data_IF_785119955840
#
_entry.id   IF_785119955840
#
_cell.length_a   1.000
_cell.length_b   1.000
_cell.length_c   1.000
_cell.angle_alpha   90.00
_cell.angle_beta   90.00
_cell.angle_gamma   90.00
#
_symmetry.space_group_name_H-M   'P 1'
#
loop_
_entity.id
_entity.type
_entity.pdbx_description
1 polymer ?
#
# COMPACT_ATOMS: atom_id res chain seq x y z
N UNK A 1 -14.01 -29.59 -55.61
CA UNK A 1 -13.31 -29.83 -56.22
C UNK A 1 -11.41 -29.29 -54.66
N UNK A 2 -10.64 -30.25 -54.61
CA UNK A 2 -9.81 -29.91 -53.71
C UNK A 2 -8.63 -29.68 -54.42
N UNK A 3 -8.01 -28.29 -54.38
CA UNK A 3 -6.17 -27.85 -54.45
C UNK A 3 -6.15 -27.17 -53.37
N UNK A 4 -4.80 -26.73 -53.16
CA UNK A 4 -3.77 -27.49 -52.55
C UNK A 4 -3.09 -26.13 -51.55
N UNK A 5 -1.88 -26.58 -50.88
CA UNK A 5 -1.27 -26.06 -49.92
C UNK A 5 0.06 -25.19 -51.00
N UNK A 6 0.74 -24.02 -50.19
CA UNK A 6 1.61 -23.58 -50.12
C UNK A 6 2.15 -22.82 -49.04
N UNK A 7 3.19 -23.12 -48.12
CA UNK A 7 4.07 -22.03 -47.24
C UNK A 7 4.97 -21.55 -47.64
N UNK A 8 5.09 -20.07 -47.39
CA UNK A 8 6.13 -19.16 -47.61
C UNK A 8 6.07 -18.74 -45.97
N UNK A 9 7.92 -18.61 -45.69
CA UNK A 9 8.20 -18.08 -44.35
C UNK A 9 8.74 -16.46 -44.97
N UNK A 10 9.04 -15.89 -44.03
CA UNK A 10 8.87 -14.84 -43.09
C UNK A 10 10.03 -14.05 -43.98
N UNK A 11 9.74 -12.74 -44.55
CA UNK A 11 10.79 -11.19 -44.87
C UNK A 11 10.89 -11.13 -44.14
N UNK A 12 12.11 -10.99 -43.13
CA UNK A 12 13.01 -10.26 -42.44
C UNK A 12 13.51 -8.55 -42.75
N UNK A 13 13.25 -7.98 -42.59
CA UNK A 13 13.81 -6.45 -42.65
C UNK A 13 14.15 -5.56 -41.46
N UNK A 14 15.72 -5.99 -41.12
CA UNK A 14 16.07 -4.97 -40.15
C UNK A 14 16.15 -3.63 -40.80
N UNK A 15 16.14 -2.19 -40.34
CA UNK A 15 16.55 -0.82 -40.74
C UNK A 15 16.48 -0.40 -38.98
N UNK A 16 17.59 -0.22 -38.55
CA UNK A 16 18.09 0.74 -37.78
C UNK A 16 18.53 1.95 -38.14
N UNK A 17 17.69 3.06 -37.28
CA UNK A 17 17.97 3.98 -37.51
C UNK A 17 18.11 4.90 -36.12
N UNK A 18 19.39 4.89 -35.87
CA UNK A 18 19.76 5.68 -34.31
C UNK A 18 19.41 7.48 -34.54
N UNK A 19 18.45 7.56 -32.90
CA UNK A 19 18.94 8.94 -32.33
C UNK A 19 19.93 8.88 -31.57
N UNK A 20 21.03 9.23 -31.74
CA UNK A 20 21.63 9.84 -30.30
C UNK A 20 21.16 10.81 -30.23
N UNK A 21 20.50 11.04 -28.83
CA UNK A 21 20.12 11.83 -27.99
C UNK A 21 21.63 12.43 -27.27
N UNK A 22 22.41 13.22 -28.08
CA UNK A 22 23.58 14.16 -27.25
C UNK A 22 22.91 14.98 -26.61
N UNK A 23 22.49 14.88 -24.83
CA UNK A 23 22.43 16.11 -24.45
C UNK A 23 23.79 16.52 -23.70
N UNK A 24 23.86 17.64 -24.46
CA UNK A 24 24.92 18.86 -24.39
C UNK A 24 24.58 19.52 -22.93
N UNK A 25 24.99 19.30 -21.89
CA UNK A 25 24.88 20.08 -20.87
C UNK A 25 26.17 21.31 -20.63
N UNK A 26 26.09 22.34 -20.08
CA UNK A 26 26.28 23.40 -20.07
C UNK A 26 26.54 24.78 -20.99
N UNK A 27 25.87 25.87 -20.60
CA UNK A 27 26.38 27.18 -21.03
C UNK A 27 25.94 27.71 -19.45
N UNK A 28 27.14 28.22 -18.50
CA UNK A 28 27.00 29.63 -17.57
C UNK A 28 26.46 30.59 -17.99
N UNK A 29 24.68 30.79 -17.76
CA UNK A 29 24.75 32.09 -17.70
C UNK A 29 24.64 32.67 -15.84
N UNK A 30 25.05 34.09 -15.64
CA UNK A 30 25.44 34.57 -14.27
C UNK A 30 24.07 35.07 -14.02
N UNK A 31 23.58 34.72 -13.15
CA UNK A 31 21.93 34.91 -13.01
C UNK A 31 22.00 34.51 -11.24
N UNK A 32 21.83 35.81 -10.24
CA UNK A 32 21.54 35.88 -9.43
C UNK A 32 21.12 34.49 -8.41
N UNK A 33 22.16 34.81 -7.47
CA UNK A 33 22.16 33.91 -5.94
C UNK A 33 20.74 34.33 -5.23
N UNK A 34 19.86 33.54 -5.54
CA UNK A 34 18.79 33.35 -4.61
C UNK A 34 19.18 32.50 -3.71
N UNK A 35 19.99 33.02 -2.34
CA UNK A 35 20.38 32.22 -1.05
C UNK A 35 18.93 30.90 -1.39
N UNK A 36 18.87 30.16 -1.20
CA UNK A 36 18.36 28.90 -1.35
C UNK A 36 18.47 28.63 0.45
N UNK A 37 17.92 28.87 1.28
CA UNK A 37 18.33 28.36 2.95
C UNK A 37 18.18 26.48 3.17
N UNK A 38 19.31 26.09 3.46
CA UNK A 38 19.13 25.05 3.42
C UNK A 38 17.74 24.04 3.84
N UNK A 39 17.44 23.53 2.75
CA UNK A 39 15.84 22.49 3.46
C UNK A 39 16.62 21.65 4.98
N UNK A 40 15.53 22.54 5.71
CA UNK A 40 16.37 21.39 6.82
C UNK A 40 15.88 20.31 6.56
N UNK A 41 16.50 19.17 6.61
CA UNK A 41 16.29 17.80 6.28
C UNK A 41 14.90 17.35 7.28
N UNK A 42 13.74 17.13 7.13
CA UNK A 42 12.52 16.69 8.15
C UNK A 42 13.40 15.47 8.23
N UNK A 43 13.60 15.58 9.79
CA UNK A 43 13.96 14.11 10.43
C UNK A 43 12.91 13.21 10.20
N UNK A 44 13.85 11.99 9.51
CA UNK A 44 13.30 11.30 9.52
C UNK A 44 12.37 10.87 10.49
N UNK A 45 11.21 11.37 11.15
CA UNK A 45 10.43 10.87 12.52
C UNK A 45 9.89 9.31 11.81
N UNK A 46 10.61 8.26 12.35
CA UNK A 46 10.73 6.94 12.59
C UNK A 46 9.01 6.80 12.45
N UNK A 47 8.78 6.38 11.48
CA UNK A 47 6.59 6.38 11.32
C UNK A 47 6.43 4.93 11.97
N UNK A 48 7.30 4.36 12.32
CA UNK A 48 7.32 2.95 13.24
C UNK A 48 5.95 3.21 14.53
N UNK A 49 6.27 4.31 14.82
CA UNK A 49 5.58 4.56 16.26
C UNK A 49 4.15 4.87 16.36
N UNK A 50 3.79 5.23 14.95
CA UNK A 50 2.48 5.31 15.20
C UNK A 50 0.99 4.36 15.82
N UNK A 51 1.53 2.97 14.92
CA UNK A 51 0.32 2.04 15.01
C UNK A 51 0.72 1.64 16.92
N UNK A 52 1.61 1.75 17.26
CA UNK A 52 1.67 1.21 19.28
C UNK A 52 1.34 2.19 20.31
N UNK A 53 0.99 3.62 19.43
CA UNK A 53 0.81 4.71 20.11
C UNK A 53 -0.07 4.06 21.86
N UNK A 54 -1.26 3.37 21.24
CA UNK A 54 -2.43 3.12 22.41
C UNK A 54 -1.84 1.89 23.55
N UNK A 55 -0.87 1.21 22.35
CA UNK A 55 -0.03 0.19 23.88
C UNK A 55 0.40 1.10 25.03
N UNK A 56 1.36 2.04 24.05
CA UNK A 56 2.15 2.79 25.77
C UNK A 56 1.18 3.41 27.06
N UNK A 57 -0.18 3.58 26.60
CA UNK A 57 -1.28 3.46 27.79
C UNK A 57 -1.60 2.62 28.42
N UNK A 58 -1.36 1.37 27.86
CA UNK A 58 -1.83 0.02 28.86
C UNK A 58 -1.17 -0.43 29.84
N UNK A 59 0.39 0.49 30.02
CA UNK A 59 1.21 -0.27 31.28
C UNK A 59 1.89 -1.75 31.31
N UNK A 60 2.58 -1.86 29.66
CA UNK A 60 2.60 -3.48 29.43
C UNK A 60 4.04 -4.13 29.87
N UNK A 61 3.48 -5.00 30.65
CA UNK A 61 5.03 -6.16 31.38
C UNK A 61 6.22 -6.57 29.71
N UNK A 62 7.53 -6.08 30.00
CA UNK A 62 8.20 -6.70 29.20
C UNK A 62 7.65 -7.72 28.45
N UNK A 63 7.28 -8.62 28.79
CA UNK A 63 6.71 -9.84 27.74
C UNK A 63 5.55 -9.84 27.06
N UNK A 64 4.88 -8.99 27.89
CA UNK A 64 3.16 -8.47 27.31
C UNK A 64 3.59 -7.54 26.01
N UNK A 65 4.73 -6.68 26.19
CA UNK A 65 4.81 -5.83 24.90
C UNK A 65 5.77 -6.94 23.65
N UNK A 66 6.53 -7.57 24.28
CA UNK A 66 7.48 -8.67 23.04
C UNK A 66 5.85 -9.61 22.35
N UNK A 67 5.14 -10.06 23.30
CA UNK A 67 3.67 -10.75 22.41
C UNK A 67 3.25 -10.14 21.76
N UNK A 68 3.05 -9.35 22.03
CA UNK A 68 1.96 -8.26 21.30
C UNK A 68 2.82 -7.89 20.34
N UNK A 69 4.42 -7.63 20.20
CA UNK A 69 5.36 -6.77 19.00
C UNK A 69 5.20 -8.13 18.03
N UNK A 70 5.01 -9.09 18.43
CA UNK A 70 5.48 -10.22 17.62
C UNK A 70 4.17 -10.79 16.67
N UNK A 71 2.91 -10.68 17.68
CA UNK A 71 1.53 -10.40 17.30
C UNK A 71 1.77 -9.37 16.05
N UNK A 72 1.74 -8.32 16.20
CA UNK A 72 2.01 -7.18 15.23
C UNK A 72 2.80 -7.50 14.06
N UNK A 73 3.96 -8.07 14.18
CA UNK A 73 4.77 -8.45 12.97
C UNK A 73 4.30 -9.44 12.16
N UNK A 74 3.97 -10.22 12.93
CA UNK A 74 3.41 -11.51 12.31
C UNK A 74 2.12 -11.50 11.00
N UNK A 75 1.68 -9.85 11.76
CA UNK A 75 0.09 -9.26 11.04
C UNK A 75 0.62 -8.71 10.24
N UNK A 76 1.95 -7.81 10.20
CA UNK A 76 2.43 -7.16 9.07
C UNK A 76 3.16 -7.80 7.97
N UNK A 77 3.45 -8.86 8.35
CA UNK A 77 4.40 -10.10 7.22
C UNK A 77 3.20 -10.85 6.74
N UNK A 78 1.90 -10.92 7.36
CA UNK A 78 0.68 -11.01 6.52
C UNK A 78 -0.58 -9.85 5.67
N UNK A 79 -0.16 -9.04 6.26
CA UNK A 79 -0.78 -8.19 5.53
C UNK A 79 -0.06 -7.34 4.25
N UNK A 80 1.04 -7.61 4.17
CA UNK A 80 2.12 -7.35 2.98
C UNK A 80 1.86 -7.82 1.54
N UNK A 81 1.75 -8.22 1.18
CA UNK A 81 0.88 -9.33 -0.23
C UNK A 81 0.01 -8.72 -0.57
N UNK A 82 -1.43 -8.44 0.90
CA UNK A 82 -3.00 -8.44 0.07
C UNK A 82 -2.65 -6.50 0.06
N UNK A 83 -2.05 -5.80 0.57
CA UNK A 83 -1.53 -4.68 0.41
C UNK A 83 -1.01 -4.17 -1.12
N UNK A 84 0.03 -4.74 -1.15
CA UNK A 84 0.38 -4.76 -2.43
C UNK A 84 -0.77 -5.56 -3.78
N UNK A 85 -1.07 -6.16 -3.66
CA UNK A 85 -2.44 -6.48 -4.63
C UNK A 85 -3.67 -5.64 -4.92
N UNK A 86 -4.17 -5.37 -3.48
CA UNK A 86 -5.17 -4.18 -2.93
C UNK A 86 -4.28 -2.51 -4.29
N UNK A 87 -3.38 -2.43 -3.90
CA UNK A 87 -3.08 -1.49 -4.81
C UNK A 87 -2.84 -1.73 -6.43
N UNK A 88 -2.34 -2.80 -6.42
CA UNK A 88 -1.97 -3.09 -7.88
C UNK A 88 -3.46 -3.51 -8.57
N UNK A 89 -4.59 -3.92 -8.16
CA UNK A 89 -6.26 -4.20 -8.47
C UNK A 89 -6.49 -2.39 -8.93
N UNK A 90 -6.10 -1.66 -8.01
CA UNK A 90 -6.69 0.19 -8.01
C UNK A 90 -6.32 0.35 -9.02
N UNK A 91 -5.21 0.27 -9.27
CA UNK A 91 -4.03 0.87 -10.76
C UNK A 91 -4.77 0.05 -11.81
N UNK A 92 -4.80 -1.19 -11.84
CA UNK A 92 -5.92 -1.49 -12.87
C UNK A 92 -6.79 -1.32 -13.04
N UNK A 93 -7.58 -1.20 -12.36
CA UNK A 93 -9.32 -0.35 -12.31
C UNK A 93 -8.95 1.06 -12.62
N UNK A 94 -8.15 1.70 -12.03
CA UNK A 94 -8.32 2.81 -12.75
C UNK A 94 -7.93 3.23 -14.74
N UNK A 95 -7.06 2.46 -14.56
CA UNK A 95 -6.63 2.42 -15.75
C UNK A 95 -8.09 1.45 -16.87
N UNK A 96 -8.78 0.24 -16.60
CA UNK A 96 -9.85 0.01 -17.39
C UNK A 96 -10.74 0.68 -17.29
N UNK A 97 -11.54 1.96 -16.33
CA UNK A 97 -12.25 2.88 -16.39
C UNK A 97 -12.09 4.15 -17.61
N UNK A 98 -10.69 4.11 -17.37
CA UNK A 98 -10.21 5.30 -18.31
C UNK A 98 -9.54 5.20 -19.71
N UNK A 99 -10.15 3.76 -19.96
CA UNK A 99 -10.11 3.10 -21.55
C UNK A 99 -10.89 3.40 -22.25
N UNK A 100 -10.31 3.51 -23.81
CA UNK A 100 -11.01 4.26 -24.99
C UNK A 100 -12.09 3.04 -24.98
N UNK A 101 -11.66 2.07 -24.30
CA UNK A 101 -12.95 0.54 -24.64
C UNK A 101 -13.21 0.07 -23.43
N UNK A 102 -14.75 0.45 -22.58
CA UNK A 102 -14.96 -0.17 -21.51
C UNK A 102 -15.79 -1.58 -21.76
N UNK A 103 -14.75 -2.51 -20.51
CA UNK A 103 -15.26 -4.01 -20.34
C UNK A 103 -15.39 -4.08 -19.48
N UNK A 104 -16.88 -4.38 -19.17
CA UNK A 104 -17.94 -4.41 -18.08
C UNK A 104 -17.21 -5.65 -17.36
N UNK A 105 -16.41 -6.61 -17.75
CA UNK A 105 -16.25 -8.35 -16.97
C UNK A 105 -15.00 -7.48 -16.49
N UNK A 106 -14.32 -7.10 -17.62
CA UNK A 106 -12.65 -6.51 -16.16
C UNK A 106 -13.03 -5.81 -15.58
N UNK A 107 -13.74 -5.09 -15.61
CA UNK A 107 -14.46 -3.59 -14.27
C UNK A 107 -15.21 -4.72 -12.98
N UNK A 108 -15.86 -6.01 -13.23
CA UNK A 108 -16.39 -6.83 -12.11
C UNK A 108 -15.28 -7.61 -11.79
N UNK A 109 -14.36 -8.38 -12.58
CA UNK A 109 -13.21 -8.92 -11.93
C UNK A 109 -12.78 -7.97 -10.64
N UNK A 110 -11.76 -6.84 -11.16
CA UNK A 110 -11.10 -6.21 -10.55
C UNK A 110 -11.83 -5.32 -9.39
N UNK A 111 -13.18 -5.12 -9.11
CA UNK A 111 -13.87 -4.99 -8.05
C UNK A 111 -13.93 -6.20 -7.13
N UNK A 112 -14.22 -7.10 -7.63
CA UNK A 112 -14.49 -8.02 -6.93
C UNK A 112 -13.09 -8.55 -6.03
N UNK A 113 -11.83 -8.39 -7.02
CA UNK A 113 -10.64 -8.64 -6.14
C UNK A 113 -10.17 -7.64 -5.19
N UNK A 114 -10.41 -6.55 -5.59
CA UNK A 114 -10.64 -5.08 -4.54
C UNK A 114 -11.67 -5.96 -3.17
N UNK A 115 -12.59 -6.50 -3.29
CA UNK A 115 -13.32 -6.58 -2.32
C UNK A 115 -12.67 -7.80 -1.61
N UNK A 116 -12.25 -8.53 -2.02
CA UNK A 116 -11.84 -10.05 -1.40
C UNK A 116 -10.70 -9.56 -0.90
N UNK A 117 -9.65 -8.98 -1.28
CA UNK A 117 -8.46 -8.04 -0.78
C UNK A 117 -8.75 -7.43 0.48
N UNK A 118 -9.48 -6.26 0.91
CA UNK A 118 -10.20 -5.57 1.41
C UNK A 118 -10.91 -6.53 2.80
N UNK A 119 -11.24 -7.74 2.45
CA UNK A 119 -12.46 -8.78 3.56
C UNK A 119 -10.97 -9.54 4.23
N UNK A 120 -10.04 -9.73 3.47
CA UNK A 120 -8.89 -10.56 3.89
C UNK A 120 -8.28 -9.63 4.64
N UNK A 121 -7.82 -8.12 4.84
CA UNK A 121 -7.29 -7.66 5.53
C UNK A 121 -8.41 -7.06 6.87
N UNK A 122 -9.25 -6.93 6.78
CA UNK A 122 -10.62 -6.32 7.86
C UNK A 122 -10.94 -8.01 8.95
N UNK A 123 -10.38 -9.45 8.11
CA UNK A 123 -10.44 -10.63 9.08
C UNK A 123 -9.24 -10.30 9.33
N UNK A 124 -7.92 -10.38 8.96
CA UNK A 124 -6.42 -10.08 9.68
C UNK A 124 -7.04 -9.08 11.15
N UNK A 125 -7.01 -7.85 10.66
CA UNK A 125 -7.37 -6.59 11.66
C UNK A 125 -7.91 -7.22 13.03
N UNK A 126 -9.54 -7.76 12.52
CA UNK A 126 -10.00 -8.92 13.74
C UNK A 126 -9.47 -9.62 14.04
N UNK A 127 -8.54 -10.86 13.74
CA UNK A 127 -7.71 -11.97 14.29
C UNK A 127 -6.34 -11.05 15.18
N UNK A 128 -5.84 -9.75 14.69
CA UNK A 128 -4.86 -9.56 15.41
C UNK A 128 -5.28 -8.65 16.47
N UNK A 129 -6.57 -7.97 16.33
CA UNK A 129 -6.97 -7.62 17.52
C UNK A 129 -7.66 -8.37 18.59
N UNK A 130 -8.14 -9.41 18.33
CA UNK A 130 -7.97 -10.56 19.06
C UNK A 130 -7.19 -11.22 20.16
N UNK A 131 -6.27 -11.32 19.31
CA UNK A 131 -4.94 -12.05 19.65
C UNK A 131 -3.98 -11.02 20.58
N UNK A 132 -4.00 -9.38 20.48
CA UNK A 132 -3.56 -8.45 21.53
C UNK A 132 -4.18 -8.47 22.63
N UNK A 133 -5.92 -8.89 22.62
CA UNK A 133 -6.56 -8.62 23.71
C UNK A 133 -6.32 -9.67 24.56
N UNK A 134 -5.96 -10.69 24.32
CA UNK A 134 -5.64 -12.03 24.77
C UNK A 134 -4.64 -12.19 25.84
N UNK A 135 -3.41 -11.22 25.06
CA UNK A 135 -2.45 -10.68 26.24
C UNK A 135 -2.24 -10.28 27.28
N UNK A 136 -3.58 -8.98 26.97
CA UNK A 136 -3.93 -8.32 28.09
C UNK A 136 -4.51 -8.86 29.33
N UNK A 137 -4.63 -8.54 30.63
CA UNK A 137 -5.01 -8.70 32.06
C UNK A 137 -6.63 -7.65 31.89
N UNK A 138 -7.46 -8.20 32.76
CA UNK A 138 -8.55 -7.47 33.22
C UNK A 138 -8.98 -5.67 32.55
N UNK A 139 -8.11 -5.40 33.72
CA UNK A 139 -7.83 -4.06 33.82
C UNK A 139 -7.27 -3.28 32.48
N UNK A 140 -6.20 -4.14 32.08
CA UNK A 140 -5.43 -3.35 30.86
C UNK A 140 -7.03 -3.55 29.76
N UNK A 141 -7.66 -4.69 29.47
CA UNK A 141 -8.36 -5.05 28.67
C UNK A 141 -9.76 -3.69 29.14
N UNK A 142 -10.05 -3.46 30.18
CA UNK A 142 -10.99 -2.68 30.41
C UNK A 142 -10.43 -1.12 29.80
N UNK A 143 -9.50 -0.71 30.20
CA UNK A 143 -8.77 0.41 29.76
C UNK A 143 -8.48 0.65 28.10
N UNK A 144 -8.64 -0.34 27.64
CA UNK A 144 -8.09 -0.49 26.07
C UNK A 144 -9.80 0.03 25.74
N UNK A 145 -10.75 -1.14 26.27
CA UNK A 145 -12.15 -0.73 25.58
C UNK A 145 -12.71 0.72 26.06
N UNK A 146 -12.34 0.88 27.01
CA UNK A 146 -13.05 2.91 27.31
C UNK A 146 -11.96 3.47 26.02
N UNK A 147 -10.75 3.03 25.62
CA UNK A 147 -10.28 4.05 24.69
C UNK A 147 -10.88 3.88 23.44
N UNK A 148 -11.35 2.77 22.81
CA UNK A 148 -11.95 2.56 21.99
C UNK A 148 -13.09 3.33 21.42
N UNK A 149 -14.03 3.09 22.76
CA UNK A 149 -15.38 4.01 23.06
C UNK A 149 -15.22 5.44 22.24
N UNK A 150 -14.33 5.86 23.48
CA UNK A 150 -13.93 7.34 22.98
C UNK A 150 -13.24 8.03 21.61
N UNK A 151 -12.57 6.95 20.74
CA UNK A 151 -12.44 6.96 19.51
C UNK A 151 -13.44 6.93 18.67
N UNK A 152 -14.07 5.93 19.36
CA UNK A 152 -15.26 5.45 17.90
C UNK A 152 -15.99 6.98 18.61
N UNK A 153 -16.78 7.84 19.36
CA UNK A 153 -17.49 8.67 19.69
C UNK A 153 -16.84 10.23 19.00
N UNK A 154 -15.69 10.27 19.26
CA UNK A 154 -15.04 10.88 18.42
C UNK A 154 -15.14 11.19 16.88
N UNK A 155 -15.37 10.01 16.22
CA UNK A 155 -15.46 9.60 15.18
C UNK A 155 -17.01 9.88 14.95
N UNK A 156 -18.01 9.32 15.51
CA UNK A 156 -19.67 9.95 15.41
C UNK A 156 -19.84 11.13 15.76
N UNK A 157 -19.50 11.57 16.18
CA UNK A 157 -19.86 13.14 16.77
C UNK A 157 -19.17 14.19 15.74
N UNK A 158 -18.30 13.52 14.52
CA UNK A 158 -17.72 14.53 13.89
C UNK A 158 -18.47 14.23 12.37
N UNK A 159 -19.99 13.55 12.21
CA UNK A 159 -20.43 13.50 11.23
C UNK A 159 -21.88 14.40 11.18
#
# INVERSE_FOLDING_TARGET
>A
MKFNKKNILPIVLATTLGCSVTCAFAHNAKGNQAQSKPCQSLKKQSYSDSKTRYLKQLNLSPEQQSNIQSIIDNAQHEAKPLRRDLQKSKFEFKQAITADHYEQKTIDELAKRQGDDITQLLRLKGKTQQAIKNVLNDQQRSTLERMQERHLRLITDMR
#
